data_IF_572913036176
#
_entry.id   IF_572913036176
#
_cell.length_a   1.000
_cell.length_b   1.000
_cell.length_c   1.000
_cell.angle_alpha   90.00
_cell.angle_beta   90.00
_cell.angle_gamma   90.00
#
_symmetry.space_group_name_H-M   'P 1'
#
loop_
_entity.id
_entity.type
_entity.pdbx_description
1 polymer ?
2 polymer ?
3 water ?
#
# COMPACT_ATOMS: atom_id res chain seq x y z
N UNK A 10 -8.34 17.24 -2.67
CA UNK A 10 -6.87 17.12 -2.74
C UNK A 10 -6.40 15.97 -3.63
N UNK A 11 -5.15 16.05 -4.10
CA UNK A 11 -4.58 15.00 -4.93
C UNK A 11 -4.28 13.78 -4.05
N UNK A 12 -3.68 14.01 -2.88
CA UNK A 12 -3.37 12.93 -1.95
C UNK A 12 -4.08 13.10 -0.59
N UNK A 13 -4.17 12.01 0.19
CA UNK A 13 -4.82 11.97 1.49
C UNK A 13 -3.98 11.11 2.45
N UNK A 14 -3.70 11.64 3.66
CA UNK A 14 -2.96 10.88 4.65
C UNK A 14 -3.95 10.00 5.42
N UNK A 15 -3.75 8.69 5.34
CA UNK A 15 -4.60 7.70 5.98
C UNK A 15 -3.83 6.94 7.07
N UNK A 16 -4.27 7.10 8.32
CA UNK A 16 -3.65 6.38 9.43
C UNK A 16 -4.37 5.06 9.62
N UNK A 17 -3.63 3.97 9.53
CA UNK A 17 -4.15 2.63 9.72
C UNK A 17 -3.62 2.12 11.04
N UNK A 18 -4.43 2.24 12.08
CA UNK A 18 -4.05 1.74 13.39
C UNK A 18 -4.05 0.20 13.34
N UNK A 19 -3.14 -0.44 14.07
CA UNK A 19 -3.07 -1.90 14.09
C UNK A 19 -4.18 -2.44 15.03
N UNK A 20 -5.44 -2.37 14.58
CA UNK A 20 -6.59 -2.80 15.38
C UNK A 20 -6.85 -4.31 15.31
N UNK A 21 -6.16 -5.02 14.42
CA UNK A 21 -6.27 -6.47 14.21
C UNK A 21 -4.86 -7.09 14.06
N UNK A 22 -4.75 -8.42 14.18
CA UNK A 22 -3.48 -9.15 14.07
C UNK A 22 -2.88 -9.08 12.65
N UNK A 23 -3.69 -8.77 11.63
CA UNK A 23 -3.22 -8.68 10.24
C UNK A 23 -3.42 -7.27 9.65
N UNK A 24 -2.67 -6.94 8.59
CA UNK A 24 -2.81 -5.69 7.86
C UNK A 24 -3.94 -5.91 6.83
N UNK A 25 -3.82 -6.96 6.02
CA UNK A 25 -4.86 -7.34 5.07
C UNK A 25 -4.98 -6.54 3.78
N UNK A 26 -3.86 -6.26 3.13
CA UNK A 26 -3.87 -5.64 1.80
C UNK A 26 -3.03 -6.49 0.85
N UNK A 27 -3.30 -6.38 -0.44
CA UNK A 27 -2.48 -6.96 -1.49
C UNK A 27 -2.09 -5.77 -2.42
N UNK A 28 -0.82 -5.70 -2.81
CA UNK A 28 -0.36 -4.62 -3.69
C UNK A 28 0.28 -5.17 -4.97
N UNK A 29 0.18 -4.37 -6.02
CA UNK A 29 0.83 -4.55 -7.32
C UNK A 29 1.69 -3.28 -7.55
N UNK A 30 2.50 -3.26 -8.60
CA UNK A 30 3.25 -2.07 -8.95
C UNK A 30 4.61 -1.90 -8.31
N UNK A 31 5.25 -0.79 -8.63
CA UNK A 31 6.62 -0.47 -8.24
C UNK A 31 7.42 -0.04 -9.45
N UNK A 32 8.65 0.48 -9.23
CA UNK A 32 9.52 1.01 -10.28
C UNK A 32 9.80 0.06 -11.44
N UNK A 33 9.82 -1.25 -11.16
CA UNK A 33 10.08 -2.27 -12.16
C UNK A 33 8.84 -2.70 -12.98
N UNK A 34 7.74 -1.92 -12.92
CA UNK A 34 6.47 -2.22 -13.59
C UNK A 34 5.90 -0.97 -14.35
N UNK A 35 4.76 -1.13 -15.07
CA UNK A 35 4.06 -0.01 -15.71
C UNK A 35 3.12 0.76 -14.72
N UNK A 36 3.15 0.41 -13.41
CA UNK A 36 2.42 1.08 -12.34
C UNK A 36 3.53 1.55 -11.39
N UNK A 37 4.15 2.71 -11.67
CA UNK A 37 5.37 3.11 -10.94
C UNK A 37 5.28 3.15 -9.41
N UNK A 38 4.10 3.45 -8.88
CA UNK A 38 3.89 3.45 -7.44
C UNK A 38 2.99 2.29 -7.07
N UNK A 39 3.20 1.68 -5.90
CA UNK A 39 2.36 0.54 -5.50
C UNK A 39 0.88 0.89 -5.45
N UNK A 40 0.07 -0.04 -5.90
CA UNK A 40 -1.37 0.13 -5.94
C UNK A 40 -2.06 -1.04 -5.24
N UNK A 41 -3.06 -0.72 -4.42
CA UNK A 41 -3.86 -1.69 -3.69
C UNK A 41 -4.82 -2.42 -4.60
N UNK A 42 -4.69 -3.74 -4.66
CA UNK A 42 -5.59 -4.57 -5.48
C UNK A 42 -6.62 -5.32 -4.63
N UNK A 43 -6.36 -5.52 -3.33
CA UNK A 43 -7.28 -6.25 -2.47
C UNK A 43 -7.23 -5.73 -1.05
N UNK A 44 -8.39 -5.70 -0.40
CA UNK A 44 -8.49 -5.35 1.01
C UNK A 44 -9.29 -6.45 1.70
N UNK A 45 -8.62 -7.24 2.54
CA UNK A 45 -9.28 -8.35 3.22
C UNK A 45 -10.11 -7.88 4.41
N UNK A 46 -11.40 -8.28 4.43
CA UNK A 46 -12.31 -7.97 5.54
C UNK A 46 -11.74 -8.55 6.84
N UNK A 47 -11.71 -7.74 7.90
CA UNK A 47 -11.17 -8.21 9.17
C UNK A 47 -9.74 -7.78 9.46
N UNK A 48 -9.01 -7.33 8.44
CA UNK A 48 -7.66 -6.83 8.64
C UNK A 48 -7.68 -5.39 9.12
N UNK A 49 -6.53 -4.88 9.60
CA UNK A 49 -6.41 -3.50 10.08
C UNK A 49 -6.77 -2.47 9.00
N UNK A 50 -6.41 -2.75 7.73
CA UNK A 50 -6.73 -1.84 6.63
C UNK A 50 -8.25 -1.70 6.40
N UNK A 51 -8.98 -2.83 6.33
CA UNK A 51 -10.43 -2.80 6.16
C UNK A 51 -11.08 -2.19 7.42
N UNK A 52 -10.54 -2.49 8.62
CA UNK A 52 -11.06 -1.94 9.87
C UNK A 52 -11.03 -0.39 9.90
N UNK A 53 -10.01 0.27 9.31
CA UNK A 53 -9.96 1.74 9.35
C UNK A 53 -11.03 2.42 8.46
N UNK A 54 -11.57 1.69 7.48
CA UNK A 54 -12.63 2.19 6.60
C UNK A 54 -12.25 3.31 5.64
N UNK A 55 -10.95 3.69 5.59
CA UNK A 55 -10.50 4.79 4.73
C UNK A 55 -9.68 4.33 3.52
N UNK A 56 -9.12 3.12 3.56
CA UNK A 56 -8.36 2.59 2.43
C UNK A 56 -9.30 1.96 1.41
N UNK A 57 -8.95 2.05 0.13
CA UNK A 57 -9.79 1.52 -0.94
C UNK A 57 -8.97 0.73 -1.95
N UNK A 58 -9.62 -0.25 -2.62
CA UNK A 58 -9.03 -0.97 -3.73
C UNK A 58 -8.84 0.08 -4.87
N UNK A 59 -7.64 0.17 -5.42
CA UNK A 59 -7.32 1.16 -6.43
C UNK A 59 -6.46 2.29 -5.90
N UNK A 60 -6.41 2.48 -4.55
CA UNK A 60 -5.56 3.50 -3.95
C UNK A 60 -4.09 3.28 -4.32
N UNK A 61 -3.42 4.36 -4.69
CA UNK A 61 -2.02 4.30 -5.03
C UNK A 61 -1.25 4.85 -3.84
N UNK A 62 -0.26 4.11 -3.36
CA UNK A 62 0.51 4.51 -2.19
C UNK A 62 1.74 5.31 -2.59
N UNK A 63 1.73 6.60 -2.25
CA UNK A 63 2.82 7.52 -2.53
C UNK A 63 3.90 7.40 -1.45
N UNK A 64 3.47 7.29 -0.17
CA UNK A 64 4.36 7.26 0.99
C UNK A 64 3.88 6.35 2.11
N UNK A 65 4.84 5.82 2.89
CA UNK A 65 4.61 4.98 4.05
C UNK A 65 5.41 5.59 5.20
N UNK A 66 4.73 6.11 6.23
CA UNK A 66 5.37 6.80 7.36
C UNK A 66 6.33 7.92 6.89
N UNK A 67 5.91 8.69 5.89
CA UNK A 67 6.70 9.79 5.34
C UNK A 67 7.78 9.40 4.35
N UNK A 68 7.98 8.10 4.13
CA UNK A 68 9.00 7.62 3.19
C UNK A 68 8.38 7.41 1.81
N UNK A 69 8.92 8.10 0.79
CA UNK A 69 8.41 7.95 -0.57
C UNK A 69 8.65 6.54 -1.11
N UNK A 70 7.67 6.00 -1.83
CA UNK A 70 7.84 4.71 -2.49
C UNK A 70 8.34 4.86 -3.95
N UNK A 71 8.56 6.11 -4.42
CA UNK A 71 9.04 6.36 -5.79
C UNK A 71 10.47 5.89 -5.95
N UNK A 72 10.71 5.10 -6.99
CA UNK A 72 12.03 4.52 -7.26
C UNK A 72 12.24 3.15 -6.64
N UNK A 73 11.32 2.71 -5.76
CA UNK A 73 11.45 1.41 -5.11
C UNK A 73 10.87 0.30 -5.98
N UNK A 74 11.62 -0.79 -6.15
CA UNK A 74 11.11 -1.97 -6.87
C UNK A 74 9.94 -2.58 -6.05
N UNK A 75 9.08 -3.38 -6.71
CA UNK A 75 7.92 -3.99 -6.07
C UNK A 75 8.22 -4.65 -4.69
N UNK A 76 9.23 -5.53 -4.64
CA UNK A 76 9.57 -6.23 -3.41
C UNK A 76 10.12 -5.30 -2.32
N UNK A 77 10.86 -4.24 -2.70
CA UNK A 77 11.37 -3.26 -1.72
C UNK A 77 10.21 -2.48 -1.07
N UNK A 78 9.23 -2.05 -1.89
CA UNK A 78 8.05 -1.32 -1.42
C UNK A 78 7.21 -2.22 -0.52
N UNK A 79 7.01 -3.50 -0.92
CA UNK A 79 6.26 -4.46 -0.10
C UNK A 79 6.97 -4.67 1.26
N UNK A 80 8.31 -4.79 1.25
CA UNK A 80 9.11 -4.94 2.47
C UNK A 80 8.99 -3.72 3.40
N UNK A 81 8.94 -2.51 2.83
CA UNK A 81 8.73 -1.28 3.60
C UNK A 81 7.40 -1.35 4.37
N UNK A 82 6.31 -1.77 3.68
CA UNK A 82 4.99 -1.89 4.30
C UNK A 82 4.95 -2.99 5.36
N UNK A 83 5.55 -4.16 5.06
CA UNK A 83 5.59 -5.29 5.99
C UNK A 83 6.32 -4.88 7.29
N UNK A 84 7.46 -4.18 7.16
CA UNK A 84 8.22 -3.71 8.32
C UNK A 84 7.46 -2.63 9.11
N UNK A 85 6.71 -1.74 8.42
CA UNK A 85 5.91 -0.72 9.10
C UNK A 85 4.80 -1.41 9.94
N UNK A 86 4.26 -2.56 9.46
CA UNK A 86 3.25 -3.28 10.22
C UNK A 86 3.87 -4.04 11.42
N UNK A 87 5.04 -4.65 11.23
CA UNK A 87 5.68 -5.43 12.29
C UNK A 87 6.38 -4.61 13.37
N UNK A 88 6.83 -3.38 13.06
CA UNK A 88 7.57 -2.58 14.03
C UNK A 88 6.80 -2.32 15.33
N UNK A 89 7.52 -2.34 16.45
CA UNK A 89 6.93 -2.00 17.74
C UNK A 89 7.14 -0.49 18.07
N UNK A 90 7.83 0.29 17.20
CA UNK A 90 8.10 1.72 17.40
C UNK A 90 6.79 2.52 17.50
N UNK A 91 5.77 2.15 16.71
CA UNK A 91 4.44 2.78 16.74
C UNK A 91 3.37 1.69 16.45
N UNK A 92 2.12 1.93 16.87
CA UNK A 92 1.07 0.92 16.66
C UNK A 92 0.12 1.26 15.50
N UNK A 93 0.62 1.98 14.50
CA UNK A 93 -0.14 2.36 13.30
C UNK A 93 0.81 2.51 12.11
N UNK A 94 0.25 2.64 10.90
CA UNK A 94 1.00 2.96 9.70
C UNK A 94 0.32 4.18 9.04
N UNK A 95 1.10 5.19 8.64
CA UNK A 95 0.56 6.32 7.89
C UNK A 95 0.79 6.10 6.40
N UNK A 96 -0.28 5.96 5.63
CA UNK A 96 -0.18 5.81 4.19
C UNK A 96 -0.61 7.11 3.50
N UNK A 97 0.26 7.69 2.65
CA UNK A 97 -0.14 8.83 1.84
C UNK A 97 -0.68 8.21 0.54
N UNK A 98 -1.99 8.31 0.29
CA UNK A 98 -2.60 7.65 -0.87
C UNK A 98 -3.29 8.62 -1.85
N UNK A 99 -3.51 8.17 -3.10
CA UNK A 99 -4.28 8.94 -4.06
C UNK A 99 -5.27 8.03 -4.77
N UNK A 100 -6.47 8.56 -5.02
CA UNK A 100 -7.50 7.89 -5.81
C UNK A 100 -7.26 8.11 -7.33
N UNK A 101 -6.32 8.98 -7.69
CA UNK A 101 -5.99 9.23 -9.08
C UNK A 101 -5.06 8.12 -9.55
N UNK A 102 -5.14 7.78 -10.83
CA UNK A 102 -4.21 6.84 -11.42
C UNK A 102 -2.82 7.54 -11.50
N UNK A 103 -1.76 6.77 -11.37
CA UNK A 103 -0.39 7.27 -11.44
C UNK A 103 0.34 6.38 -12.42
N UNK A 104 0.65 6.92 -13.61
CA UNK A 104 1.28 6.12 -14.65
C UNK A 104 2.72 6.48 -15.00
N UNK A 105 3.24 7.57 -14.43
CA UNK A 105 4.64 7.94 -14.65
C UNK A 105 5.32 8.21 -13.29
N UNK B 1 -9.43 -4.32 -9.41
CA UNK B 1 -8.86 -4.74 -10.69
C UNK B 1 -7.33 -4.53 -10.72
N UNK B 2 -6.62 -5.29 -11.56
CA UNK B 2 -5.18 -5.13 -11.74
C UNK B 2 -4.92 -4.13 -12.86
N UNK B 3 -3.89 -3.30 -12.71
CA UNK B 3 -3.40 -2.39 -13.75
C UNK B 3 -2.09 -2.93 -14.36
N UNK B 4 -1.31 -3.72 -13.62
CA UNK B 4 -0.11 -4.36 -14.14
C UNK B 4 -0.52 -5.67 -14.83
N UNK B 5 0.34 -6.18 -15.72
CA UNK B 5 0.05 -7.40 -16.46
C UNK B 5 0.64 -8.66 -15.79
N UNK B 6 -0.04 -9.82 -15.92
CA UNK B 6 0.40 -11.08 -15.28
C UNK B 6 1.89 -11.28 -14.91
N UNK B 7 2.94 -11.10 -15.77
CA UNK B 7 4.32 -11.31 -15.27
C UNK B 7 4.66 -10.51 -13.99
N UNK B 8 4.16 -9.26 -13.89
CA UNK B 8 4.35 -8.38 -12.74
C UNK B 8 3.77 -8.96 -11.44
N UNK B 9 4.51 -8.81 -10.35
CA UNK B 9 4.17 -9.39 -9.06
C UNK B 9 3.02 -8.75 -8.27
N UNK B 10 2.39 -9.59 -7.44
CA UNK B 10 1.38 -9.24 -6.45
C UNK B 10 1.94 -9.70 -5.11
N UNK B 11 1.92 -8.84 -4.08
CA UNK B 11 2.38 -9.24 -2.76
C UNK B 11 1.23 -9.13 -1.75
N UNK B 12 0.97 -10.21 -1.03
CA UNK B 12 -0.03 -10.23 0.02
C UNK B 12 0.63 -9.75 1.31
N UNK B 13 0.03 -8.75 1.93
CA UNK B 13 0.48 -8.14 3.17
C UNK B 13 -0.67 -8.21 4.19
#
# INVERSE_FOLDING_TARGET
GAMGSTSLEPTSTLVRVRKSAATLGIAIEGGANTRQPLPRIVTIQRGGSAHNCGQLKVGHVILEVNGQTLRGKEHKEAARIIAEAFKTKERDYIDFLVTEFNVML
ERLTLPPSEITLL
#
